data_IF_839701318443
#
_entry.id   IF_839701318443
#
_cell.length_a   1.000
_cell.length_b   1.000
_cell.length_c   1.000
_cell.angle_alpha   90.00
_cell.angle_beta   90.00
_cell.angle_gamma   90.00
#
_symmetry.space_group_name_H-M   'P 1'
#
loop_
_entity.id
_entity.type
_entity.pdbx_description
1 polymer ?
#
# COMPACT_ATOMS: atom_id res chain seq x y z
N UNK A 1 -12.39 -0.08 19.73
CA UNK A 1 -13.57 -0.58 18.98
C UNK A 1 -14.26 0.91 18.43
N UNK A 2 -13.66 1.27 17.12
CA UNK A 2 -13.86 2.18 16.44
C UNK A 2 -15.13 1.53 15.55
N UNK A 3 -16.28 1.84 15.60
CA UNK A 3 -17.31 1.34 14.66
C UNK A 3 -18.09 2.55 14.32
N UNK A 4 -17.09 3.17 13.10
CA UNK A 4 -17.95 3.79 12.28
C UNK A 4 -17.66 3.13 11.07
N UNK A 5 -18.82 3.19 10.29
CA UNK A 5 -19.20 2.59 8.93
C UNK A 5 -18.30 3.65 7.84
N UNK A 6 -16.93 2.97 7.30
CA UNK A 6 -16.47 2.94 6.00
C UNK A 6 -17.49 3.57 4.95
N UNK A 7 -18.32 4.17 5.09
CA UNK A 7 -18.48 4.53 3.60
C UNK A 7 -17.36 5.49 2.81
N UNK A 8 -16.94 4.51 1.79
CA UNK A 8 -16.07 5.36 0.93
C UNK A 8 -17.11 5.73 -0.27
N UNK A 9 -17.09 7.20 0.13
CA UNK A 9 -17.71 8.35 -0.79
C UNK A 9 -17.28 8.24 -1.34
N UNK A 10 -17.61 7.36 -2.98
CA UNK A 10 -17.16 7.70 -4.20
C UNK A 10 -18.14 6.63 -5.29
N UNK A 11 -18.99 6.69 -5.95
CA UNK A 11 -19.06 5.89 -6.74
C UNK A 11 -19.00 5.00 -6.93
N UNK A 12 -19.38 4.17 -6.89
CA UNK A 12 -19.65 2.25 -7.27
C UNK A 12 -19.71 2.61 -8.77
N UNK A 13 -18.39 2.82 -9.45
CA UNK A 13 -18.52 2.54 -10.38
C UNK A 13 -18.58 1.16 -10.81
N UNK A 14 -19.85 0.12 -10.74
CA UNK A 14 -20.22 -0.56 -10.60
C UNK A 14 -19.18 -1.30 -12.25
N UNK A 15 -18.74 -2.01 -12.67
CA UNK A 15 -18.12 -2.92 -13.93
C UNK A 15 -17.56 -2.33 -14.87
N UNK A 16 -16.48 -1.82 -14.30
CA UNK A 16 -15.48 -1.35 -15.22
C UNK A 16 -14.24 -2.12 -14.43
N UNK A 17 -13.19 -2.41 -15.40
CA UNK A 17 -11.96 -3.05 -14.66
C UNK A 17 -10.70 -2.04 -14.33
N UNK A 18 -11.27 -0.36 -14.01
CA UNK A 18 -10.49 0.43 -14.07
C UNK A 18 -10.31 0.79 -13.06
N UNK A 19 -9.30 0.71 -12.16
CA UNK A 19 -9.15 1.78 -10.45
C UNK A 19 -10.26 2.91 -10.31
N UNK A 20 -10.38 2.92 -9.31
CA UNK A 20 -11.18 4.50 -8.70
C UNK A 20 -9.81 5.25 -9.10
N UNK A 21 -9.99 6.35 -10.08
CA UNK A 21 -8.91 7.19 -10.60
C UNK A 21 -8.35 7.83 -9.43
N UNK A 22 -9.04 8.43 -8.29
CA UNK A 22 -8.55 9.26 -7.04
C UNK A 22 -7.68 8.22 -6.63
N UNK A 23 -8.07 6.65 -6.47
CA UNK A 23 -6.74 5.92 -5.87
C UNK A 23 -5.47 5.71 -6.61
N UNK A 24 -5.68 5.65 -7.69
CA UNK A 24 -4.50 5.64 -8.99
C UNK A 24 -3.83 7.14 -9.08
N UNK A 25 -4.47 7.99 -8.70
CA UNK A 25 -3.99 9.27 -9.05
C UNK A 25 -2.92 9.94 -7.25
N UNK A 26 -3.66 9.22 -6.59
CA UNK A 26 -3.22 9.73 -4.96
C UNK A 26 -1.37 8.56 -5.52
N UNK A 27 -1.62 7.36 -5.36
CA UNK A 27 -0.23 6.69 -5.91
C UNK A 27 0.45 7.39 -6.86
N UNK A 28 -0.28 7.64 -8.06
CA UNK A 28 1.01 8.44 -8.95
C UNK A 28 1.69 9.75 -7.90
N UNK A 29 0.97 10.47 -7.22
CA UNK A 29 1.27 11.43 -6.65
C UNK A 29 2.27 11.03 -5.41
N UNK A 30 1.99 10.20 -4.60
CA UNK A 30 3.13 9.11 -3.76
C UNK A 30 4.21 9.02 -4.02
N UNK A 31 4.31 7.97 -5.29
CA UNK A 31 5.52 7.57 -6.21
C UNK A 31 6.16 8.78 -6.15
N UNK A 32 5.63 10.00 -7.04
CA UNK A 32 6.58 11.11 -7.29
C UNK A 32 7.25 11.99 -6.03
N UNK A 33 6.53 11.47 -5.06
CA UNK A 33 7.18 12.18 -3.52
C UNK A 33 8.08 11.38 -2.89
N UNK A 34 8.12 9.87 -3.32
CA UNK A 34 8.94 8.82 -2.84
C UNK A 34 10.44 9.32 -4.19
N UNK A 35 10.02 9.60 -4.77
CA UNK A 35 11.50 9.72 -6.17
C UNK A 35 11.76 11.14 -5.56
N UNK A 36 10.87 11.78 -5.58
CA UNK A 36 11.50 13.57 -5.17
C UNK A 36 12.74 13.17 -3.99
N UNK A 37 11.97 12.22 -3.01
CA UNK A 37 12.55 12.87 -1.58
C UNK A 37 14.62 12.37 -1.71
N UNK A 38 15.15 13.41 -0.65
CA UNK A 38 16.35 13.09 -0.87
C UNK A 38 16.76 12.42 -0.07
N UNK A 39 18.10 11.34 -0.59
CA UNK A 39 18.69 10.09 0.18
C UNK A 39 19.87 10.26 0.35
N UNK A 40 20.14 9.86 1.38
CA UNK A 40 21.45 10.26 2.04
C UNK A 40 21.96 8.32 1.92
N UNK A 41 22.23 7.80 0.99
CA UNK A 41 22.63 6.39 0.71
C UNK A 41 23.87 5.77 1.64
N UNK A 42 24.42 6.75 1.94
CA UNK A 42 26.14 6.13 2.60
C UNK A 42 25.76 6.41 4.34
N UNK A 43 24.72 7.12 4.57
CA UNK A 43 24.93 7.52 5.82
C UNK A 43 23.25 6.62 6.12
N UNK A 44 22.76 6.33 5.77
CA UNK A 44 21.57 5.38 6.54
C UNK A 44 21.32 3.54 5.87
N UNK A 45 21.06 3.25 6.73
CA UNK A 45 20.83 1.72 6.40
C UNK A 45 19.44 1.42 6.15
N UNK A 46 19.84 0.03 4.68
CA UNK A 46 18.28 -0.16 4.50
C UNK A 46 17.12 -0.47 4.79
N UNK A 47 16.05 0.13 4.35
CA UNK A 47 14.73 0.03 5.28
C UNK A 47 14.18 -1.08 5.48
N UNK A 48 13.88 -1.22 6.67
CA UNK A 48 13.66 -2.67 7.78
C UNK A 48 12.02 -2.86 8.42
N UNK A 49 11.58 -1.89 8.02
CA UNK A 49 9.95 -1.67 7.57
C UNK A 49 9.20 -0.63 7.23
N UNK A 50 8.04 -1.12 6.70
CA UNK A 50 6.98 0.04 6.14
C UNK A 50 5.58 -0.47 6.46
N UNK A 51 5.11 0.55 6.81
CA UNK A 51 3.97 0.59 7.75
C UNK A 51 2.38 1.17 6.37
N UNK A 52 1.90 0.54 5.95
CA UNK A 52 0.31 0.85 5.05
C UNK A 52 -0.75 1.08 6.42
N UNK A 53 -0.61 2.48 6.61
CA UNK A 53 -2.00 2.76 7.00
C UNK A 53 -2.97 3.96 7.10
N UNK A 54 -3.84 4.46 7.59
CA UNK A 54 -4.90 5.62 7.18
C UNK A 54 -5.97 5.06 7.44
N UNK A 55 -6.23 5.42 6.30
CA UNK A 55 -8.21 5.20 6.36
C UNK A 55 -8.34 3.51 6.35
N UNK A 56 -8.50 3.31 5.07
CA UNK A 56 -8.46 1.71 4.59
C UNK A 56 -7.53 1.06 3.46
N UNK A 57 -6.41 1.07 3.87
CA UNK A 57 -5.11 1.25 2.61
C UNK A 57 -5.48 -0.28 2.07
N UNK A 58 -5.94 -1.18 2.54
CA UNK A 58 -6.65 -2.26 2.12
C UNK A 58 -7.75 -2.07 1.11
N UNK A 59 -8.21 -0.95 0.78
CA UNK A 59 -8.72 -0.93 -0.97
C UNK A 59 -7.97 -0.53 -1.76
N UNK A 60 -6.78 -0.34 -1.74
CA UNK A 60 -6.01 -0.43 -2.96
C UNK A 60 -5.44 -1.68 -3.46
N UNK A 61 -5.90 -1.63 -4.66
CA UNK A 61 -5.55 -3.21 -5.33
C UNK A 61 -4.09 -3.20 -5.35
N UNK A 62 -3.47 -4.61 -4.86
CA UNK A 62 -2.48 -5.05 -4.91
C UNK A 62 -1.13 -4.76 -5.77
N UNK A 63 -1.64 -4.62 -7.29
CA UNK A 63 -1.10 -4.12 -8.31
C UNK A 63 -0.05 -2.50 -8.05
N UNK A 64 -1.27 -1.88 -7.28
CA UNK A 64 -0.35 -0.82 -7.24
C UNK A 64 0.26 -0.37 -5.93
N UNK A 65 -0.08 -1.35 -4.79
CA UNK A 65 0.57 -1.33 -3.29
C UNK A 65 1.97 -2.20 -3.81
N UNK A 66 1.83 -2.79 -4.93
CA UNK A 66 3.42 -3.35 -5.86
C UNK A 66 4.57 -1.82 -6.24
N UNK A 67 3.62 -1.38 -7.20
CA UNK A 67 4.51 -0.29 -7.00
C UNK A 67 4.99 0.58 -6.43
N UNK A 68 4.28 1.03 -4.93
CA UNK A 68 5.06 1.89 -4.37
C UNK A 68 6.62 1.22 -3.73
N UNK A 69 6.02 -0.35 -3.53
CA UNK A 69 6.94 -1.51 -2.63
C UNK A 69 8.45 -1.51 -3.59
N UNK A 70 8.03 -1.35 -4.84
CA UNK A 70 8.98 -1.17 -5.94
C UNK A 70 9.65 0.03 -6.25
N UNK A 71 9.02 1.31 -5.90
CA UNK A 71 9.66 2.77 -6.18
C UNK A 71 10.40 2.70 -4.47
N UNK A 72 9.90 2.01 -3.30
CA UNK A 72 10.80 2.09 -2.19
C UNK A 72 12.03 1.42 -2.37
N UNK A 73 11.74 0.27 -3.02
CA UNK A 73 12.56 -0.97 -3.23
C UNK A 73 14.52 0.03 -3.62
N UNK A 74 13.64 0.30 -5.13
CA UNK A 74 14.71 1.37 -5.73
C UNK A 74 15.50 2.36 -5.47
N UNK A 75 14.52 3.32 -4.31
CA UNK A 75 14.82 4.39 -3.79
C UNK A 75 15.88 4.23 -2.90
N UNK A 76 14.82 3.48 -1.57
CA UNK A 76 15.50 3.53 -0.30
C UNK A 76 16.45 2.15 0.29
N UNK A 77 16.31 1.74 -0.66
CA UNK A 77 16.89 -0.19 -0.62
C UNK A 77 15.83 -0.61 0.66
N UNK A 78 15.16 -2.17 0.55
CA UNK A 78 14.37 -3.12 1.16
C UNK A 78 15.25 -3.77 1.48
N UNK A 79 15.30 -4.17 3.16
CA UNK A 79 15.62 -5.11 3.50
C UNK A 79 14.81 -6.33 2.95
N UNK A 80 15.33 -7.87 2.87
CA UNK A 80 14.97 -9.30 2.20
C UNK A 80 13.68 -9.46 3.44
N UNK A 81 14.03 -8.79 4.70
CA UNK A 81 13.23 -9.74 5.64
C UNK A 81 12.27 -8.45 6.54
N UNK A 82 12.73 -7.22 5.61
CA UNK A 82 11.82 -6.13 6.14
C UNK A 82 10.00 -6.65 6.73
N UNK A 83 9.95 -5.88 7.52
CA UNK A 83 8.56 -5.94 7.91
C UNK A 83 7.88 -5.12 7.34
N UNK A 84 6.67 -5.56 6.36
CA UNK A 84 5.83 -5.16 5.69
C UNK A 84 4.42 -5.24 5.98
N UNK A 85 4.21 -4.29 7.01
CA UNK A 85 2.75 -4.17 8.04
C UNK A 85 1.42 -3.27 7.08
N UNK A 86 -0.05 -4.13 7.11
CA UNK A 86 -1.19 -3.43 6.75
C UNK A 86 -2.13 -3.07 7.31
N UNK A 87 -2.95 -1.89 7.41
CA UNK A 87 -3.77 -2.12 8.22
C UNK A 87 -4.94 -2.71 7.30
N UNK A 88 -5.96 -3.57 7.48
CA UNK A 88 -7.12 -3.79 7.05
C UNK A 88 -8.47 -3.74 7.55
N UNK A 89 -9.33 -3.46 6.96
CA UNK A 89 -10.68 -3.62 6.66
C UNK A 89 -10.88 -5.13 6.58
N UNK A 90 -11.56 -5.38 7.43
CA UNK A 90 -12.44 -7.12 7.36
C UNK A 90 -13.05 -7.66 6.08
N UNK A 91 -14.01 -6.70 6.15
CA UNK A 91 -15.06 -5.78 4.65
C UNK A 91 -14.29 -5.72 3.10
N UNK A 92 -13.02 -5.50 3.02
CA UNK A 92 -12.58 -4.99 1.43
C UNK A 92 -11.24 -6.11 1.22
N UNK A 93 -11.14 -6.95 2.03
CA UNK A 93 -10.11 -7.91 1.00
C UNK A 93 -11.00 -9.13 1.64
N UNK A 94 -10.71 -10.32 -0.04
CA UNK A 94 -10.83 -11.85 0.05
C UNK A 94 -9.39 -12.58 0.08
N UNK A 95 -9.83 -13.75 -0.29
CA UNK A 95 -8.64 -14.38 0.24
C UNK A 95 -7.86 -14.79 -1.18
N UNK A 96 -8.09 -13.79 -2.15
CA UNK A 96 -7.05 -14.01 -3.09
C UNK A 96 -6.08 -12.62 -3.05
N UNK A 97 -6.82 -11.16 -3.16
CA UNK A 97 -6.41 -10.58 -2.72
C UNK A 97 -5.26 -10.62 -1.06
N UNK A 98 -5.79 -10.92 -0.51
CA UNK A 98 -4.51 -11.81 0.31
C UNK A 98 -3.15 -11.84 0.04
N UNK A 99 -3.74 -13.40 -0.50
CA UNK A 99 -2.81 -14.07 -1.15
C UNK A 99 -2.07 -13.08 -1.99
N UNK A 100 -2.38 -12.27 -2.77
CA UNK A 100 -1.41 -11.63 -3.73
C UNK A 100 -0.75 -10.50 -3.08
N UNK A 101 -1.17 -9.89 -1.67
CA UNK A 101 -0.71 -9.00 -0.98
C UNK A 101 0.32 -10.04 0.04
N UNK A 102 0.49 -10.69 0.61
CA UNK A 102 1.80 -11.84 0.75
C UNK A 102 2.87 -11.91 -0.27
N UNK A 103 2.62 -12.09 -1.23
CA UNK A 103 3.03 -12.20 -2.60
C UNK A 103 3.97 -11.08 -2.98
N UNK A 104 3.65 -10.11 -2.83
CA UNK A 104 4.21 -9.04 -2.69
C UNK A 104 5.42 -8.24 -1.35
N UNK A 105 5.03 -9.53 -0.56
CA UNK A 105 5.90 -9.35 1.10
C UNK A 105 5.05 -8.92 2.54
N UNK A 106 4.23 -8.99 2.31
CA UNK A 106 2.87 -8.30 3.24
C UNK A 106 3.15 -9.02 4.36
N UNK A 107 3.76 -9.33 5.48
CA UNK A 107 3.47 -9.98 6.56
C UNK A 107 3.29 -9.97 7.86
N UNK A 108 2.58 -8.76 8.23
CA UNK A 108 1.99 -8.23 9.25
C UNK A 108 0.94 -7.79 8.79
N UNK A 109 -0.64 -8.05 9.55
CA UNK A 109 -1.46 -7.05 9.22
C UNK A 109 -2.39 -6.21 11.02
N UNK A 110 -2.73 -5.45 10.58
CA UNK A 110 -3.55 -4.90 11.90
C UNK A 110 -4.88 -4.74 11.57
N UNK A 111 -6.32 -5.49 12.44
CA UNK A 111 -7.44 -5.51 12.06
C UNK A 111 -8.20 -4.56 12.97
#
# INVERSE_FOLDING_TARGET
YCDFPILALGSSSTETADDDPRISNYIHLLIREIEATQTHFEQHPPLETVFFGGGTPSLVPPRLVAKVLDTLRSKFRLCLDAEISMEMDPGTFDAQKLKDLMGLGVNRVSL
#
